data_IF_604696809679
#
_entry.id   IF_604696809679
#
_cell.length_a   1.000
_cell.length_b   1.000
_cell.length_c   1.000
_cell.angle_alpha   90.00
_cell.angle_beta   90.00
_cell.angle_gamma   90.00
#
_symmetry.space_group_name_H-M   'P 1'
#
loop_
_entity.id
_entity.type
_entity.pdbx_description
1 polymer ?
#
# COMPACT_ATOMS: atom_id res chain seq x y z
N UNK A 1 -1.20 17.57 14.96
CA UNK A 1 -0.33 16.80 14.60
C UNK A 1 0.28 17.45 13.01
N UNK A 2 0.66 17.20 12.61
CA UNK A 2 1.23 17.26 11.19
C UNK A 2 1.52 15.62 10.62
N UNK A 3 1.36 15.50 9.06
CA UNK A 3 1.21 14.64 8.63
C UNK A 3 1.99 15.08 7.32
N UNK A 4 3.43 14.46 7.02
CA UNK A 4 3.98 14.45 6.09
C UNK A 4 4.06 13.81 5.41
N UNK A 5 3.76 13.80 4.24
CA UNK A 5 3.34 12.91 3.02
C UNK A 5 4.03 13.39 1.53
N UNK A 6 4.54 12.95 0.65
CA UNK A 6 4.48 12.83 -0.42
C UNK A 6 3.25 13.18 -1.28
N UNK A 7 3.63 14.13 -2.16
CA UNK A 7 2.52 14.85 -3.13
C UNK A 7 1.98 13.83 -3.85
N UNK A 8 1.38 12.71 -3.61
CA UNK A 8 0.78 11.30 -3.84
C UNK A 8 -1.17 11.30 -3.70
N UNK A 9 -1.68 10.76 -4.68
CA UNK A 9 -3.10 10.78 -4.96
C UNK A 9 -3.22 9.13 -5.24
N UNK A 10 -4.32 9.00 -4.85
CA UNK A 10 -5.32 7.32 -6.12
C UNK A 10 -4.39 6.44 -5.44
N UNK A 11 -3.27 6.22 -4.41
CA UNK A 11 -2.64 4.89 -4.52
C UNK A 11 -2.67 4.21 -2.99
N UNK A 12 -2.18 3.37 -2.53
CA UNK A 12 -1.92 2.82 -1.68
C UNK A 12 -1.18 3.54 -0.26
N UNK A 13 -0.52 4.23 -0.51
CA UNK A 13 -0.28 4.93 0.22
C UNK A 13 -0.86 6.28 1.03
N UNK A 14 -1.73 7.08 -0.35
CA UNK A 14 -2.22 8.00 -0.16
C UNK A 14 -3.34 7.48 0.54
N UNK A 15 -4.52 6.13 1.02
CA UNK A 15 -4.70 5.38 1.78
C UNK A 15 -4.83 5.03 2.95
N UNK A 16 -3.35 5.51 3.30
CA UNK A 16 -2.52 5.15 4.38
C UNK A 16 -2.44 6.82 5.16
N UNK A 17 -2.59 7.80 4.20
CA UNK A 17 -2.38 9.28 4.64
C UNK A 17 -4.08 9.00 5.30
N UNK A 18 -4.55 9.16 4.76
CA UNK A 18 -6.48 9.63 4.65
C UNK A 18 -6.61 8.91 6.12
N UNK A 19 -6.45 7.56 6.18
CA UNK A 19 -6.61 6.93 7.95
C UNK A 19 -5.50 7.30 8.78
N UNK A 20 -4.64 7.78 8.75
CA UNK A 20 -3.86 8.28 9.37
C UNK A 20 -4.72 9.68 9.81
N UNK A 21 -4.63 10.72 9.32
CA UNK A 21 -5.57 11.84 9.22
C UNK A 21 -7.29 11.52 10.08
N UNK A 22 -7.52 10.82 9.73
CA UNK A 22 -9.23 9.98 10.34
C UNK A 22 -8.91 9.68 11.39
N UNK A 23 -7.90 8.70 11.82
CA UNK A 23 -7.48 8.11 13.37
C UNK A 23 -7.09 9.68 13.93
N UNK A 24 -6.10 10.10 13.86
CA UNK A 24 -6.03 11.58 14.77
C UNK A 24 -7.04 12.08 14.95
N UNK A 25 -8.09 12.38 13.89
CA UNK A 25 -8.97 13.54 14.26
C UNK A 25 -9.81 12.56 14.86
N UNK A 26 -10.13 11.12 15.50
CA UNK A 26 -11.16 10.63 16.05
C UNK A 26 -10.67 10.35 17.00
N UNK A 27 -9.04 11.30 17.66
CA UNK A 27 -8.85 10.92 18.93
C UNK A 27 -8.63 11.83 19.62
N UNK A 28 -9.40 13.15 18.90
CA UNK A 28 -9.15 14.66 19.21
C UNK A 28 -8.14 15.56 18.80
N UNK A 29 -7.46 15.36 17.94
CA UNK A 29 -5.60 16.20 17.53
C UNK A 29 -6.34 16.39 16.66
N UNK A 30 -5.93 18.37 16.48
CA UNK A 30 -5.66 18.82 14.63
C UNK A 30 -4.86 18.47 14.01
N UNK A 31 -5.37 18.35 12.90
CA UNK A 31 -4.50 17.12 11.75
C UNK A 31 -4.32 18.57 10.88
N UNK A 32 -2.65 18.74 10.35
CA UNK A 32 -2.16 19.73 9.15
C UNK A 32 -1.67 18.56 8.35
N UNK A 33 -2.00 18.27 7.08
CA UNK A 33 -1.71 17.78 5.77
C UNK A 33 -0.19 18.50 5.44
N UNK A 34 0.76 18.20 5.13
CA UNK A 34 1.60 18.75 4.70
C UNK A 34 2.48 17.91 3.41
N UNK A 35 1.78 18.14 2.30
CA UNK A 35 2.07 17.06 0.84
C UNK A 35 3.37 18.21 0.52
N UNK A 36 4.67 16.87 0.75
CA UNK A 36 6.02 17.02 -0.47
C UNK A 36 5.84 16.89 -1.79
N UNK A 37 5.93 18.27 -2.43
CA UNK A 37 6.44 17.49 -3.78
C UNK A 37 7.83 16.49 -4.00
N UNK A 38 7.19 15.72 -4.56
CA UNK A 38 8.31 14.52 -4.96
C UNK A 38 9.11 15.10 -6.56
N UNK A 39 8.40 15.69 -7.28
CA UNK A 39 9.29 16.28 -8.42
C UNK A 39 9.57 17.74 -8.91
N UNK A 40 11.26 17.92 -9.25
CA UNK A 40 11.84 19.33 -9.32
C UNK A 40 10.68 20.04 -10.29
N UNK A 41 10.82 21.37 -9.84
CA UNK A 41 10.04 22.53 -10.30
C UNK A 41 8.78 22.30 -10.15
N UNK A 42 8.25 21.09 -9.73
CA UNK A 42 6.76 21.69 -8.87
C UNK A 42 6.67 22.39 -7.79
N UNK A 43 6.00 23.76 -8.17
CA UNK A 43 5.79 24.94 -6.95
C UNK A 43 4.32 24.37 -6.07
N UNK A 44 3.27 24.37 -6.93
CA UNK A 44 2.01 24.01 -6.61
C UNK A 44 1.48 22.60 -6.87
N UNK A 45 0.53 22.02 -6.17
CA UNK A 45 0.61 20.48 -6.70
C UNK A 45 -0.46 20.47 -8.18
N UNK A 46 -0.14 21.59 -9.07
CA UNK A 46 -0.32 21.38 -10.32
C UNK A 46 0.44 20.54 -10.92
N UNK A 47 1.64 20.57 -10.94
CA UNK A 47 2.61 20.23 -11.39
C UNK A 47 3.35 18.46 -10.89
N UNK A 48 2.64 18.35 -9.74
CA UNK A 48 2.91 16.92 -9.11
C UNK A 48 3.17 15.96 -9.55
N UNK A 49 3.57 14.85 -9.19
CA UNK A 49 3.28 13.42 -10.39
C UNK A 49 2.34 13.49 -10.88
N UNK A 50 2.00 12.42 -11.99
CA UNK A 50 0.72 11.93 -12.31
C UNK A 50 -0.53 11.64 -11.20
N UNK A 51 0.09 11.34 -9.93
CA UNK A 51 -0.75 10.38 -9.20
C UNK A 51 -1.29 11.66 -8.42
N UNK A 52 -1.03 12.83 -7.97
CA UNK A 52 -1.42 13.42 -7.31
C UNK A 52 -2.04 14.97 -8.08
N UNK A 53 -3.20 14.78 -7.59
CA UNK A 53 -4.61 15.57 -8.76
C UNK A 53 -5.00 16.74 -7.77
N UNK A 54 -4.54 17.49 -7.57
CA UNK A 54 -4.90 18.75 -6.67
C UNK A 54 -4.85 18.93 -4.98
N UNK A 55 -6.05 19.39 -4.89
CA UNK A 55 -6.39 18.91 -2.96
C UNK A 55 -7.18 17.87 -2.92
N UNK A 56 -6.55 16.88 -1.59
CA UNK A 56 -6.96 15.98 -1.71
C UNK A 56 -8.22 16.00 -0.61
N UNK A 57 -9.67 16.22 -1.50
CA UNK A 57 -10.55 16.43 -0.70
C UNK A 57 -11.06 15.17 0.69
N UNK A 58 -10.76 14.44 0.19
CA UNK A 58 -10.67 12.65 1.54
C UNK A 58 -9.53 12.63 2.29
N UNK A 59 -8.47 13.62 2.31
CA UNK A 59 -8.09 13.49 3.70
C UNK A 59 -8.44 14.68 4.43
N UNK A 60 -9.08 14.00 5.48
CA UNK A 60 -9.80 14.64 6.80
C UNK A 60 -8.73 15.80 7.72
N UNK A 61 -8.10 16.49 6.64
CA UNK A 61 -6.77 17.41 7.60
C UNK A 61 -8.14 18.85 8.02
N UNK A 62 -7.70 20.10 9.16
CA UNK A 62 -8.07 20.99 9.38
C UNK A 62 -7.44 22.03 8.27
N UNK A 63 -5.72 21.46 8.20
CA UNK A 63 -5.67 22.60 6.99
C UNK A 63 -4.64 21.57 6.14
N UNK A 64 -4.38 21.88 4.70
CA UNK A 64 -3.61 21.33 3.80
C UNK A 64 -2.82 22.18 3.09
N UNK A 65 -1.30 21.75 3.32
CA UNK A 65 -0.57 22.41 2.94
C UNK A 65 0.52 21.91 2.15
N UNK A 66 1.05 22.56 1.19
CA UNK A 66 1.69 21.98 -0.43
C UNK A 66 3.34 22.46 0.01
N UNK A 67 4.37 21.88 0.34
CA UNK A 67 5.88 21.96 0.09
C UNK A 67 6.29 21.77 -1.35
N UNK A 68 6.18 22.99 -2.24
CA UNK A 68 7.02 23.07 -3.74
C UNK A 68 8.58 23.31 -3.55
N UNK A 69 8.91 22.37 -4.76
CA UNK A 69 10.74 22.82 -4.95
C UNK A 69 10.87 23.85 -6.19
N UNK A 70 10.93 25.18 -5.60
CA UNK A 70 10.90 25.61 -6.85
C UNK A 70 12.24 25.86 -8.06
N UNK A 71 12.16 26.25 -9.00
CA UNK A 71 13.38 25.43 -10.28
C UNK A 71 14.56 26.29 -9.80
N UNK A 72 14.75 27.05 -8.95
CA UNK A 72 16.35 28.56 -8.89
C UNK A 72 16.56 27.35 -7.47
N UNK A 73 16.53 26.73 -7.31
CA UNK A 73 16.89 25.67 -6.16
C UNK A 73 17.59 24.46 -6.78
N UNK A 74 17.33 24.19 -8.34
CA UNK A 74 18.05 23.26 -8.72
C UNK A 74 19.23 23.26 -9.52
N UNK A 75 20.08 24.51 -9.39
CA UNK A 75 21.29 25.49 -9.76
C UNK A 75 21.95 24.67 -8.55
N UNK A 76 22.27 23.78 -7.77
CA UNK A 76 22.92 23.62 -6.99
C UNK A 76 23.78 22.12 -6.47
N UNK A 77 25.00 22.11 -6.47
CA UNK A 77 25.76 20.92 -6.47
C UNK A 77 25.60 19.55 -6.14
N UNK A 78 24.81 19.86 -4.87
CA UNK A 78 23.89 18.26 -4.38
C UNK A 78 22.97 18.06 -5.00
N UNK A 79 22.23 18.61 -5.80
CA UNK A 79 21.29 18.63 -6.83
C UNK A 79 21.92 17.79 -8.09
N UNK A 80 22.65 18.75 -8.30
CA UNK A 80 23.27 18.14 -9.96
C UNK A 80 24.44 16.57 -9.30
N UNK A 81 24.22 16.31 -8.15
CA UNK A 81 24.91 14.97 -7.98
C UNK A 81 23.93 13.89 -7.82
N UNK A 82 22.61 14.11 -7.20
CA UNK A 82 21.75 13.73 -7.37
C UNK A 82 20.90 12.94 -8.22
N UNK A 83 20.47 14.52 -8.92
CA UNK A 83 20.20 14.19 -10.75
C UNK A 83 21.32 13.18 -11.49
N UNK A 84 22.52 13.44 -11.25
CA UNK A 84 23.97 12.31 -11.78
C UNK A 84 23.48 10.70 -11.55
N UNK A 85 22.80 10.44 -10.10
CA UNK A 85 23.12 9.57 -9.38
C UNK A 85 21.50 9.00 -10.13
N UNK A 86 20.71 9.54 -10.43
CA UNK A 86 19.36 9.28 -10.71
C UNK A 86 19.33 8.66 -11.92
N UNK A 87 20.60 9.08 -13.14
CA UNK A 87 20.33 9.07 -14.33
C UNK A 87 21.21 7.17 -13.93
N UNK A 88 21.66 7.25 -13.43
CA UNK A 88 22.48 5.38 -13.34
C UNK A 88 21.36 4.91 -12.38
N UNK A 89 20.15 5.48 -11.84
CA UNK A 89 18.96 4.28 -11.20
C UNK A 89 19.31 4.33 -9.87
N UNK A 90 19.70 5.64 -9.17
CA UNK A 90 19.59 5.62 -7.88
C UNK A 90 18.03 6.91 -7.36
N UNK A 91 17.16 6.87 -7.58
CA UNK A 91 16.05 7.24 -7.26
C UNK A 91 15.62 7.41 -5.68
N UNK A 92 16.50 7.04 -5.18
CA UNK A 92 16.55 7.04 -3.45
C UNK A 92 17.29 8.90 -3.28
N UNK A 93 18.39 8.70 -3.82
CA UNK A 93 19.21 9.78 -3.71
C UNK A 93 18.24 11.47 -4.26
N UNK A 94 17.57 11.31 -5.35
CA UNK A 94 16.83 12.18 -6.40
C UNK A 94 15.67 12.54 -5.21
N UNK A 95 14.77 11.61 -4.72
CA UNK A 95 13.86 12.06 -4.03
C UNK A 95 14.14 12.07 -2.63
N UNK A 96 15.02 12.25 -1.77
CA UNK A 96 15.65 12.71 -0.64
C UNK A 96 16.39 14.15 -0.92
N UNK A 97 16.84 14.26 -1.77
CA UNK A 97 17.78 15.62 -2.59
C UNK A 97 16.59 16.67 -2.64
N UNK A 98 15.52 16.30 -3.16
CA UNK A 98 13.92 17.16 -3.83
C UNK A 98 13.43 17.86 -2.34
N UNK A 99 13.06 16.56 -1.69
CA UNK A 99 12.59 16.79 0.00
C UNK A 99 13.40 17.80 0.83
N UNK A 100 15.07 17.13 0.55
CA UNK A 100 15.47 18.67 1.34
C UNK A 100 15.63 20.20 0.98
N UNK A 101 14.98 20.20 -0.35
CA UNK A 101 14.76 21.97 -1.05
C UNK A 101 13.59 22.12 -1.11
N UNK A 102 12.70 21.83 -0.70
CA UNK A 102 10.97 22.12 -0.87
C UNK A 102 11.05 23.61 -0.15
N UNK A 103 10.24 24.40 -0.35
CA UNK A 103 9.80 25.61 0.18
C UNK A 103 9.14 25.42 1.34
N UNK A 104 9.18 24.97 2.60
CA UNK A 104 8.28 24.75 3.83
C UNK A 104 7.41 26.24 3.89
N UNK A 105 5.94 25.31 4.35
CA UNK A 105 5.32 27.18 4.82
C UNK A 105 6.20 27.39 6.31
N UNK A 106 5.75 28.84 6.27
CA UNK A 106 6.36 29.65 7.35
C UNK A 106 5.21 29.25 8.82
N UNK A 107 6.31 28.94 10.18
CA UNK A 107 5.74 28.98 10.80
C UNK A 107 4.15 29.43 11.49
N UNK A 108 3.49 30.03 11.03
CA UNK A 108 2.43 30.84 11.30
C UNK A 108 1.14 30.16 10.30
N UNK A 109 1.55 29.11 9.66
CA UNK A 109 1.00 28.25 8.81
C UNK A 109 0.48 26.70 9.80
N UNK A 110 1.36 26.82 10.31
CA UNK A 110 0.69 25.48 11.26
C UNK A 110 0.42 25.97 12.48
N UNK A 111 -0.44 27.02 12.80
CA UNK A 111 -1.12 27.07 14.38
C UNK A 111 -2.64 26.28 14.30
N UNK A 112 -2.42 26.37 16.31
CA UNK A 112 -1.28 26.26 16.82
C UNK A 112 -0.17 25.11 16.71
N UNK A 113 0.48 25.37 17.01
CA UNK A 113 1.72 24.86 17.71
C UNK A 113 1.86 23.11 17.06
N UNK A 114 3.02 22.51 16.59
CA UNK A 114 2.30 20.73 16.30
C UNK A 114 3.37 20.02 17.84
N UNK A 115 2.35 19.17 18.07
CA UNK A 115 3.13 18.41 19.32
C UNK A 115 3.59 17.09 18.70
N UNK A 116 4.17 16.69 17.33
CA UNK A 116 3.83 15.58 16.75
C UNK A 116 4.08 15.34 15.22
N UNK A 117 4.87 15.24 14.26
CA UNK A 117 4.95 14.85 13.17
C UNK A 117 5.27 13.38 12.98
N UNK A 118 3.86 12.92 11.83
CA UNK A 118 3.60 11.63 11.07
C UNK A 118 4.54 11.71 9.89
N UNK A 119 5.48 11.52 9.94
CA UNK A 119 6.47 11.24 8.54
C UNK A 119 5.87 10.08 7.51
N UNK A 120 5.54 9.99 6.53
CA UNK A 120 5.39 8.71 5.34
C UNK A 120 6.45 8.90 4.33
N UNK A 121 6.89 7.49 4.69
CA UNK A 121 8.31 7.79 3.72
C UNK A 121 9.41 8.23 3.35
N UNK A 122 10.26 7.33 4.12
CA UNK A 122 12.02 7.83 4.38
C UNK A 122 12.48 9.33 3.58
N UNK A 123 12.27 9.39 1.99
CA UNK A 123 12.30 10.40 1.51
C UNK A 123 11.94 11.96 1.75
N UNK A 124 10.82 12.00 2.37
CA UNK A 124 9.98 13.16 2.87
C UNK A 124 11.06 13.22 4.43
N UNK A 125 11.71 12.68 5.26
CA UNK A 125 11.87 12.92 6.17
C UNK A 125 13.09 13.97 6.31
N UNK A 126 13.73 14.63 5.34
CA UNK A 126 14.51 15.89 5.50
C UNK A 126 13.43 17.18 5.60
N UNK A 127 12.50 16.89 5.20
CA UNK A 127 11.31 18.15 5.07
C UNK A 127 10.91 17.60 6.47
N UNK A 128 10.81 16.88 7.16
CA UNK A 128 10.10 16.93 7.96
C UNK A 128 11.28 17.16 10.00
N UNK A 129 12.22 16.82 9.27
CA UNK A 129 13.65 17.32 10.08
C UNK A 129 13.60 18.55 10.00
N UNK A 130 13.33 19.12 9.00
CA UNK A 130 13.09 20.96 9.14
C UNK A 130 12.39 21.33 9.79
N UNK A 131 11.28 20.69 9.40
CA UNK A 131 9.53 21.03 10.52
C UNK A 131 9.72 20.87 11.92
N UNK A 132 10.38 19.99 12.70
CA UNK A 132 10.95 19.60 13.70
C UNK A 132 11.72 20.63 14.59
N UNK A 133 12.77 21.46 13.74
CA UNK A 133 13.64 22.36 14.00
C UNK A 133 12.79 23.57 14.47
N UNK A 134 11.64 23.78 13.94
CA UNK A 134 10.82 25.12 13.89
C UNK A 134 9.51 24.42 15.12
N UNK A 135 9.55 23.65 15.49
CA UNK A 135 8.22 23.22 16.06
C UNK A 135 8.85 22.33 17.67
N UNK A 136 9.96 21.57 17.31
CA UNK A 136 10.83 20.99 18.59
C UNK A 136 9.76 19.99 19.39
N UNK A 137 9.41 18.91 18.23
CA UNK A 137 8.43 17.76 18.49
C UNK A 137 8.85 16.05 17.94
N UNK A 138 8.52 15.06 18.20
CA UNK A 138 9.21 14.19 17.72
C UNK A 138 8.78 13.70 16.45
N UNK A 139 9.20 12.50 15.80
CA UNK A 139 8.89 12.39 14.32
C UNK A 139 8.65 10.31 14.82
N UNK A 140 7.34 10.58 14.30
CA UNK A 140 6.97 9.12 13.85
C UNK A 140 7.08 8.91 12.45
N UNK A 141 7.93 7.92 11.61
CA UNK A 141 8.07 7.65 10.64
C UNK A 141 7.35 6.21 10.22
N UNK A 142 6.85 6.89 9.29
CA UNK A 142 5.76 5.14 8.39
C UNK A 142 6.51 5.07 7.60
N UNK A 143 7.04 3.84 7.01
CA UNK A 143 8.44 3.25 6.45
C UNK A 143 7.63 2.56 4.86
N UNK A 144 6.52 2.34 5.22
CA UNK A 144 5.57 2.02 4.20
C UNK A 144 6.17 0.54 3.38
N UNK A 145 7.18 0.83 2.78
CA UNK A 145 7.76 -0.86 2.12
C UNK A 145 9.26 -0.05 2.27
N UNK A 146 10.19 -1.52 1.97
CA UNK A 146 11.64 -1.16 1.96
C UNK A 146 11.84 -0.84 0.56
N UNK A 147 11.98 0.78 0.48
CA UNK A 147 12.34 1.16 -0.88
C UNK A 147 13.27 1.04 -1.94
N UNK A 148 14.41 0.79 -1.31
CA UNK A 148 14.94 0.50 -1.79
C UNK A 148 15.17 -1.10 -2.58
N UNK A 149 14.54 -1.74 -2.01
CA UNK A 149 13.91 -2.99 -2.90
C UNK A 149 13.31 -2.73 -3.97
N UNK A 150 12.17 -2.11 -4.04
CA UNK A 150 10.78 -1.10 -5.31
C UNK A 150 11.77 -0.84 -6.02
N UNK A 151 13.23 0.34 -5.85
CA UNK A 151 13.68 1.13 -6.86
C UNK A 151 14.69 -0.06 -7.66
N UNK A 152 15.43 -1.28 -7.26
CA UNK A 152 16.19 -2.20 -7.71
C UNK A 152 14.88 -2.81 -8.79
N UNK A 153 14.08 -3.03 -8.44
CA UNK A 153 12.98 -3.73 -8.85
C UNK A 153 12.66 -3.17 -10.20
N UNK A 154 12.41 -1.88 -10.04
CA UNK A 154 12.47 -0.86 -11.63
C UNK A 154 12.94 -0.80 -12.48
N UNK A 155 14.68 -0.53 -11.47
CA UNK A 155 15.42 -0.37 -12.49
C UNK A 155 15.73 -1.73 -13.64
N UNK A 156 15.31 -3.08 -12.97
CA UNK A 156 15.50 -4.42 -13.85
C UNK A 156 15.42 -4.09 -15.54
N UNK A 157 13.86 -3.53 -15.19
CA UNK A 157 12.40 -3.28 -16.18
C UNK A 157 12.85 -1.81 -17.30
N UNK A 158 14.12 -0.71 -16.41
CA UNK A 158 13.84 0.29 -17.29
C UNK A 158 15.40 0.72 -17.76
N UNK A 159 15.50 1.58 -19.11
CA UNK A 159 17.24 1.70 -19.44
C UNK A 159 17.78 2.53 -18.33
N UNK A 160 18.72 2.35 -18.00
CA UNK A 160 19.65 3.14 -16.97
C UNK A 160 20.86 3.42 -17.65
N UNK A 161 21.89 4.57 -17.37
CA UNK A 161 23.18 4.32 -17.64
C UNK A 161 24.22 3.67 -16.74
N UNK A 162 25.30 2.69 -17.79
CA UNK A 162 25.87 2.33 -16.52
C UNK A 162 27.11 3.23 -16.06
N UNK A 163 27.58 2.88 -14.81
CA UNK A 163 27.27 1.12 -14.17
C UNK A 163 25.74 1.66 -13.49
N UNK A 164 24.96 0.35 -13.44
CA UNK A 164 23.78 1.21 -12.51
C UNK A 164 23.96 0.64 -11.38
N UNK A 165 22.96 1.78 -10.42
CA UNK A 165 23.68 2.01 -8.92
C UNK A 165 23.08 1.00 -8.03
N UNK A 166 23.96 0.36 -7.41
CA UNK A 166 23.83 -1.22 -6.67
C UNK A 166 22.38 -1.03 -5.70
N UNK A 167 22.32 -1.96 -5.32
CA UNK A 167 20.93 -2.00 -3.96
C UNK A 167 21.31 -1.19 -2.74
N UNK A 168 22.52 -1.82 -2.45
CA UNK A 168 22.85 -1.24 -1.09
C UNK A 168 23.75 0.18 -0.95
N UNK A 169 23.64 1.17 -2.38
CA UNK A 169 24.05 2.55 -1.92
C UNK A 169 22.77 2.86 -2.09
N UNK A 170 21.43 2.26 -2.43
CA UNK A 170 20.31 3.12 -2.54
C UNK A 170 19.96 2.58 -0.85
N UNK A 171 19.73 1.77 -0.55
CA UNK A 171 19.42 1.18 1.11
C UNK A 171 20.47 2.29 2.02
N UNK A 172 21.68 2.32 1.78
CA UNK A 172 22.46 3.46 2.89
C UNK A 172 21.68 4.31 2.98
N UNK A 173 21.20 5.03 1.66
CA UNK A 173 20.53 6.88 1.95
C UNK A 173 18.91 6.44 2.12
N UNK A 174 18.61 5.22 2.07
CA UNK A 174 17.17 4.96 2.91
C UNK A 174 17.42 4.98 4.64
N UNK A 175 18.14 4.20 4.81
CA UNK A 175 18.58 3.95 6.34
C UNK A 175 19.49 5.21 6.78
N UNK A 176 20.35 5.96 6.23
CA UNK A 176 20.59 7.00 6.69
C UNK A 176 19.61 8.19 6.85
N UNK A 177 18.25 8.25 5.69
CA UNK A 177 17.38 9.07 5.99
C UNK A 177 16.56 9.05 7.44
N UNK A 178 16.22 7.49 7.78
CA UNK A 178 15.43 7.21 8.71
C UNK A 178 16.22 7.91 10.38
N UNK A 179 17.30 7.85 10.32
CA UNK A 179 18.36 8.21 11.62
C UNK A 179 17.53 9.12 12.48
N UNK A 180 16.84 10.19 11.78
CA UNK A 180 16.64 11.18 12.87
C UNK A 180 14.97 10.59 12.98
N UNK A 181 14.55 10.00 12.93
CA UNK A 181 12.90 9.32 13.74
C UNK A 181 13.00 9.04 15.06
N UNK A 182 12.09 8.98 15.83
CA UNK A 182 12.32 8.56 17.45
C UNK A 182 11.68 7.54 16.98
N UNK A 183 10.73 6.47 16.35
CA UNK A 183 10.05 5.85 16.07
C UNK A 183 9.67 5.59 14.58
N UNK A 184 9.96 4.10 14.41
CA UNK A 184 9.60 3.29 12.75
C UNK A 184 8.66 2.51 13.06
N UNK A 185 7.68 3.00 12.38
CA UNK A 185 6.11 2.09 11.48
C UNK A 185 6.39 1.30 11.02
N UNK A 186 5.82 0.31 10.73
CA UNK A 186 5.74 -0.78 9.75
C UNK A 186 4.43 -0.95 9.73
N UNK A 187 4.04 -1.30 7.81
CA UNK A 187 2.86 -1.83 7.54
C UNK A 187 2.57 -3.14 7.64
N UNK A 188 3.39 -3.93 7.56
CA UNK A 188 3.30 -5.15 7.90
C UNK A 188 4.39 -5.78 8.77
N UNK A 189 4.69 -7.53 8.83
CA UNK A 189 5.56 -7.65 9.93
C UNK A 189 6.76 -8.27 9.79
N UNK A 190 7.04 -8.46 7.82
CA UNK A 190 8.51 -9.06 7.26
C UNK A 190 9.14 -8.18 7.35
N UNK A 191 8.53 -6.98 6.81
CA UNK A 191 9.34 -5.84 6.66
C UNK A 191 9.50 -5.22 8.48
N UNK A 192 8.82 -5.48 9.29
CA UNK A 192 9.47 -5.43 10.18
C UNK A 192 10.28 -5.93 10.98
N UNK A 193 10.54 -7.05 10.61
CA UNK A 193 11.26 -8.37 11.46
C UNK A 193 12.61 -7.54 10.27
N UNK A 194 12.52 -6.99 8.92
CA UNK A 194 13.74 -6.86 7.85
C UNK A 194 14.29 -5.20 8.59
N UNK A 195 13.93 -4.82 8.89
CA UNK A 195 14.17 -3.24 9.36
C UNK A 195 14.66 -3.53 10.94
N UNK A 196 13.94 -3.98 11.59
CA UNK A 196 14.80 -4.35 13.07
C UNK A 196 16.23 -5.19 12.93
N UNK A 197 16.41 -5.70 11.65
CA UNK A 197 17.65 -5.90 11.16
C UNK A 197 18.45 -5.35 10.86
N UNK A 198 18.21 -4.33 10.54
CA UNK A 198 18.49 -3.22 9.47
C UNK A 198 19.35 -2.06 10.26
N UNK A 199 18.37 -1.46 11.17
CA UNK A 199 18.56 -0.37 12.08
C UNK A 199 18.08 -0.91 13.53
N UNK A 200 18.75 -2.27 14.10
CA UNK A 200 18.37 -2.76 15.46
C UNK A 200 18.51 -1.45 16.73
N UNK A 201 18.69 -0.55 16.43
CA UNK A 201 19.32 0.41 17.44
C UNK A 201 17.89 1.23 17.50
N UNK A 202 16.76 1.19 16.67
CA UNK A 202 16.22 2.01 16.68
C UNK A 202 14.72 1.44 16.98
N UNK A 203 13.56 2.27 17.95
CA UNK A 203 12.37 1.76 18.22
C UNK A 203 11.50 1.30 17.13
N UNK A 204 10.71 0.30 16.96
CA UNK A 204 10.19 0.04 16.04
C UNK A 204 8.45 -0.56 16.42
N UNK A 205 7.31 -0.30 15.70
CA UNK A 205 5.98 -0.64 15.93
C UNK A 205 5.40 -0.93 14.89
N UNK A 206 4.47 -2.42 14.94
CA UNK A 206 3.85 -2.42 13.85
C UNK A 206 2.31 -2.12 13.57
N UNK A 207 1.89 -1.23 12.81
CA UNK A 207 0.71 -0.62 12.43
C UNK A 207 0.47 -1.03 11.38
N UNK A 208 -0.91 -2.38 10.96
CA UNK A 208 -1.55 -2.51 9.86
C UNK A 208 -2.21 -1.68 9.34
N UNK A 209 -2.06 -1.16 7.57
CA UNK A 209 -3.11 -0.57 7.17
C UNK A 209 -4.50 -0.61 7.50
N UNK A 210 -5.22 0.01 7.41
CA UNK A 210 -6.89 -0.08 7.55
C UNK A 210 -7.71 -0.14 6.21
N UNK A 211 -8.38 -0.60 5.73
CA UNK A 211 -9.34 -0.55 4.85
C UNK A 211 -10.70 -0.29 5.38
N UNK A 212 -11.59 -0.08 4.42
CA UNK A 212 -13.09 -0.08 4.70
C UNK A 212 -13.51 -1.41 4.26
N UNK A 213 -13.65 -2.27 5.28
CA UNK A 213 -14.85 -3.26 5.01
C UNK A 213 -15.54 -3.40 3.81
N UNK A 214 -15.36 -4.67 2.85
CA UNK A 214 -16.39 -5.40 1.98
C UNK A 214 -17.94 -5.77 2.94
N UNK A 215 -18.81 -5.69 1.66
CA UNK A 215 -20.05 -5.95 2.66
C UNK A 215 -20.08 -7.43 2.47
N UNK A 216 -20.52 -8.25 4.08
CA UNK A 216 -20.59 -9.03 3.93
C UNK A 216 -21.61 -10.18 3.16
N UNK A 217 -21.04 -11.32 2.62
CA UNK A 217 -21.41 -11.65 1.43
C UNK A 217 -22.68 -12.83 1.73
N UNK A 218 -23.25 -12.42 0.62
CA UNK A 218 -24.60 -13.45 0.38
C UNK A 218 -24.24 -15.00 0.02
N UNK A 219 -22.83 -14.13 -1.11
CA UNK A 219 -22.84 -16.14 -1.84
C UNK A 219 -24.02 -16.30 -2.71
N UNK A 220 -23.21 -17.17 -3.10
CA UNK A 220 -24.63 -17.90 -4.66
C UNK A 220 -24.16 -17.35 -6.56
N UNK A 221 -23.24 -16.04 -6.48
CA UNK A 221 -22.79 -15.96 -7.43
C UNK A 221 -21.73 -16.90 -7.95
N UNK A 222 -21.02 -16.25 -8.82
CA UNK A 222 -19.52 -16.45 -9.42
C UNK A 222 -18.59 -16.65 -8.51
N UNK A 223 -17.29 -17.34 -8.32
CA UNK A 223 -16.32 -16.56 -7.72
C UNK A 223 -15.53 -15.94 -8.17
N UNK A 224 -14.67 -15.10 -7.70
CA UNK A 224 -14.26 -13.12 -8.15
C UNK A 224 -12.48 -13.49 -7.85
N UNK A 225 -12.39 -12.87 -8.87
CA UNK A 225 -10.39 -12.13 -8.53
C UNK A 225 -10.57 -10.96 -9.02
N UNK A 226 -10.03 -10.04 -7.82
CA UNK A 226 -9.97 -8.31 -8.39
C UNK A 226 -8.40 -8.18 -7.98
N UNK A 227 -8.50 -7.64 -8.71
CA UNK A 227 -6.82 -7.43 -9.71
C UNK A 227 -6.73 -5.98 -10.67
N UNK A 228 -5.88 -5.02 -10.11
CA UNK A 228 -5.13 -4.03 -10.52
C UNK A 228 -4.22 -4.43 -11.60
N UNK A 229 -3.97 -3.43 -12.31
CA UNK A 229 -2.72 -3.72 -13.48
C UNK A 229 -1.25 -3.25 -13.08
N UNK A 230 -0.96 -4.48 -12.60
CA UNK A 230 0.36 -4.64 -12.18
C UNK A 230 1.40 -5.83 -12.36
N UNK A 231 2.49 -5.89 -12.23
CA UNK A 231 3.11 -7.18 -12.84
C UNK A 231 2.86 -8.19 -12.23
N UNK A 232 2.72 -8.21 -10.19
CA UNK A 232 2.72 -9.48 -9.52
C UNK A 232 1.39 -9.92 -10.01
N UNK A 233 0.35 -9.12 -10.04
CA UNK A 233 -1.21 -9.39 -10.33
C UNK A 233 -0.96 -10.64 -11.43
N UNK A 234 -0.52 -9.70 -13.15
CA UNK A 234 -0.23 -10.20 -13.95
C UNK A 234 0.09 -11.93 -13.97
N UNK A 235 1.48 -12.17 -13.18
CA UNK A 235 1.71 -13.37 -12.92
C UNK A 235 0.82 -14.37 -12.39
N UNK A 236 0.86 -14.17 -11.21
CA UNK A 236 -0.91 -14.98 -10.54
C UNK A 236 -1.57 -14.76 -11.92
N UNK A 237 -2.24 -13.86 -12.41
CA UNK A 237 -3.27 -14.55 -13.31
C UNK A 237 -2.75 -15.33 -14.29
N UNK A 238 -1.74 -15.09 -14.78
CA UNK A 238 -1.04 -16.38 -15.73
C UNK A 238 -1.21 -17.49 -15.40
N UNK A 239 -0.54 -17.79 -14.03
CA UNK A 239 -0.46 -18.90 -13.40
C UNK A 239 -2.10 -19.42 -13.23
N UNK A 240 -3.58 -18.65 -12.43
CA UNK A 240 -4.43 -18.67 -12.30
C UNK A 240 -5.00 -19.60 -13.89
N UNK A 241 -5.08 -18.85 -14.90
CA UNK A 241 -5.71 -18.91 -16.09
C UNK A 241 -5.13 -20.60 -17.00
N UNK A 242 -3.62 -20.60 -16.89
CA UNK A 242 -2.58 -21.53 -17.52
C UNK A 242 -2.78 -22.96 -16.70
N UNK A 243 -2.52 -23.12 -15.30
CA UNK A 243 -2.45 -23.87 -14.84
C UNK A 243 -3.50 -24.62 -13.90
N UNK A 244 -4.67 -23.48 -13.50
CA UNK A 244 -5.92 -23.99 -12.43
C UNK A 244 -7.23 -23.67 -13.32
N UNK A 245 -7.54 -22.85 -14.08
CA UNK A 245 -8.80 -22.77 -14.74
C UNK A 245 -9.01 -23.95 -15.76
N UNK A 246 -7.93 -24.60 -16.36
CA UNK A 246 -8.11 -25.51 -17.11
C UNK A 246 -8.44 -26.91 -16.75
N UNK A 247 -8.37 -26.93 -15.31
CA UNK A 247 -8.60 -28.54 -14.50
C UNK A 247 -10.07 -27.83 -13.88
N UNK A 248 -10.87 -26.61 -13.87
CA UNK A 248 -11.84 -26.07 -13.46
C UNK A 248 -13.07 -26.13 -14.65
N UNK A 249 -13.40 -26.98 -15.06
CA UNK A 249 -13.83 -26.76 -16.86
C UNK A 249 -15.43 -26.06 -16.05
N UNK A 250 -16.20 -25.67 -16.59
CA UNK A 250 -17.77 -24.75 -16.39
C UNK A 250 -17.86 -24.12 -15.28
N UNK A 251 -16.80 -23.84 -14.45
CA UNK A 251 -17.10 -22.72 -13.51
C UNK A 251 -17.05 -21.19 -13.91
N UNK A 252 -18.04 -20.74 -14.00
CA UNK A 252 -17.73 -19.48 -14.07
C UNK A 252 -16.94 -18.68 -13.30
N UNK A 253 -15.74 -17.82 -13.82
CA UNK A 253 -14.87 -16.65 -12.82
C UNK A 253 -15.22 -15.58 -12.95
N UNK A 254 -15.37 -14.70 -12.57
CA UNK A 254 -15.45 -12.99 -12.81
C UNK A 254 -13.98 -12.68 -12.37
N UNK A 255 -13.79 -11.39 -12.98
CA UNK A 255 -12.12 -10.73 -13.02
C UNK A 255 -12.21 -9.57 -13.18
N UNK A 256 -12.48 -8.67 -12.11
CA UNK A 256 -12.77 -7.35 -11.77
C UNK A 256 -11.39 -6.96 -11.49
N UNK A 257 -11.26 -5.35 -12.42
CA UNK A 257 -10.25 -4.49 -12.66
C UNK A 257 -9.27 -4.11 -13.41
N UNK A 258 -8.72 -3.53 -13.81
CA UNK A 258 -7.56 -3.14 -14.77
C UNK A 258 -6.37 -3.65 -15.15
N UNK A 259 -6.75 -5.11 -15.09
CA UNK A 259 -5.47 -6.39 -14.81
C UNK A 259 -5.82 -6.41 -15.78
N UNK A 260 -6.81 -6.68 -17.17
CA UNK A 260 -7.17 -6.87 -18.28
C UNK A 260 -6.04 -6.17 -19.78
N UNK A 261 -6.12 -4.83 -19.03
CA UNK A 261 -4.77 -4.11 -19.56
C UNK A 261 -3.47 -4.59 -19.39
N UNK A 262 -2.55 -5.04 -18.67
CA UNK A 262 -1.40 -5.57 -18.82
C UNK A 262 -1.40 -7.28 -19.39
N UNK A 263 -2.59 -8.36 -19.12
CA UNK A 263 -2.72 -9.37 -20.41
C UNK A 263 -2.80 -9.27 -21.60
N UNK A 264 -3.50 -8.09 -21.62
CA UNK A 264 -3.90 -7.26 -23.35
C UNK A 264 -2.10 -7.02 -24.02
N UNK A 265 -1.48 -6.48 -23.18
CA UNK A 265 -0.29 -5.76 -23.71
C UNK A 265 0.89 -6.80 -23.23
N UNK A 266 1.04 -7.89 -22.18
CA UNK A 266 2.28 -9.09 -22.15
C UNK A 266 1.15 -10.68 -22.84
N UNK A 267 0.63 -10.47 -22.88
CA UNK A 267 -0.48 -11.84 -22.98
C UNK A 267 -1.65 -11.93 -23.76
N UNK A 268 -1.47 -11.46 -25.32
CA UNK A 268 -2.40 -11.22 -26.25
C UNK A 268 -3.13 -12.34 -25.97
N UNK A 269 -2.91 -13.16 -26.75
CA UNK A 269 -3.44 -14.63 -26.90
C UNK A 269 -4.23 -15.45 -25.89
N UNK A 270 -3.26 -14.99 -24.36
CA UNK A 270 -4.16 -15.65 -23.24
C UNK A 270 -5.26 -15.05 -22.96
N UNK A 271 -5.16 -13.36 -23.23
CA UNK A 271 -6.52 -12.57 -23.46
C UNK A 271 -7.19 -12.92 -24.28
N UNK A 272 -7.73 -13.27 -24.96
CA UNK A 272 -8.29 -13.57 -26.26
C UNK A 272 -9.10 -14.88 -25.89
N UNK A 273 -8.31 -15.68 -25.17
CA UNK A 273 -8.77 -16.97 -25.20
C UNK A 273 -9.98 -16.89 -24.04
N UNK A 274 -9.64 -16.21 -23.00
CA UNK A 274 -10.16 -15.87 -21.76
C UNK A 274 -11.54 -14.22 -21.49
N UNK A 275 -11.30 -13.86 -22.90
CA UNK A 275 -11.77 -12.47 -22.82
C UNK A 275 -12.90 -12.15 -21.89
N UNK A 276 -13.97 -13.41 -21.84
CA UNK A 276 -15.23 -13.34 -21.46
C UNK A 276 -15.00 -13.18 -19.76
N UNK A 277 -14.28 -13.69 -19.40
CA UNK A 277 -14.10 -13.70 -18.08
C UNK A 277 -13.80 -12.32 -17.19
N UNK A 278 -13.44 -11.19 -17.75
CA UNK A 278 -12.67 -9.92 -17.48
C UNK A 278 -14.15 -8.93 -17.71
N UNK A 279 -14.16 -8.44 -16.62
CA UNK A 279 -15.02 -6.98 -16.31
C UNK A 279 -14.62 -5.65 -16.36
N UNK A 280 -13.52 -5.55 -16.12
CA UNK A 280 -12.34 -4.34 -16.40
C UNK A 280 -12.32 -3.58 -15.37
N UNK A 281 -12.38 -2.43 -15.33
CA UNK A 281 -12.27 -1.45 -14.10
C UNK A 281 -13.34 -1.09 -13.97
N UNK A 282 -14.08 -1.64 -12.16
CA UNK A 282 -15.82 -1.46 -11.93
C UNK A 282 -15.85 -0.34 -11.11
N UNK A 283 -17.10 0.43 -11.06
CA UNK A 283 -17.27 1.61 -10.02
C UNK A 283 -17.16 1.03 -8.53
N UNK A 284 -17.30 1.39 -7.19
CA UNK A 284 -17.28 0.63 -5.85
C UNK A 284 -18.56 0.14 -5.54
N UNK A 285 -19.46 0.28 -6.16
CA UNK A 285 -21.00 0.15 -5.95
C UNK A 285 -20.95 -1.71 -6.57
N UNK A 286 -20.70 -2.02 -7.84
CA UNK A 286 -20.61 -2.63 -8.66
C UNK A 286 -19.05 -3.58 -8.29
N UNK A 287 -18.21 -3.02 -7.50
CA UNK A 287 -16.90 -4.51 -6.75
C UNK A 287 -17.83 -4.68 -5.11
N UNK A 288 -18.50 -3.78 -4.56
CA UNK A 288 -19.50 -4.25 -3.50
C UNK A 288 -20.42 -5.60 -4.09
N UNK A 289 -20.91 -5.06 -4.86
CA UNK A 289 -21.54 -6.03 -5.45
C UNK A 289 -21.51 -7.24 -5.90
N UNK A 290 -20.15 -7.67 -6.14
CA UNK A 290 -19.64 -8.61 -6.61
C UNK A 290 -18.82 -9.19 -5.34
N UNK A 291 -18.40 -9.01 -4.07
CA UNK A 291 -17.73 -9.45 -3.31
C UNK A 291 -18.85 -9.73 -2.42
N UNK A 292 -20.45 -8.91 -2.36
CA UNK A 292 -21.37 -9.59 -1.92
C UNK A 292 -22.12 -10.88 -2.51
N UNK A 293 -21.83 -11.21 -3.69
CA UNK A 293 -22.49 -12.16 -4.78
C UNK A 293 -21.91 -13.15 -4.59
N UNK A 294 -19.81 -13.18 -4.31
CA UNK A 294 -19.30 -14.36 -4.37
C UNK A 294 -19.21 -15.37 -3.66
N UNK A 295 -19.21 -16.62 -4.16
CA UNK A 295 -19.33 -17.53 -3.92
C UNK A 295 -18.03 -18.10 -3.05
N UNK A 296 -16.70 -17.29 -3.58
CA UNK A 296 -15.49 -17.21 -2.96
C UNK A 296 -14.70 -16.36 -3.89
N UNK A 297 -13.98 -16.14 -3.15
CA UNK A 297 -12.84 -14.81 -3.38
C UNK A 297 -11.40 -15.47 -3.45
N UNK A 298 -11.30 -15.39 -5.02
CA UNK A 298 -9.87 -16.05 -5.26
C UNK A 298 -8.25 -14.86 -5.68
N UNK A 299 -7.24 -15.59 -4.80
CA UNK A 299 -5.96 -15.08 -4.71
C UNK A 299 -5.07 -15.61 -5.08
N UNK A 300 -5.14 -15.47 -6.28
CA UNK A 300 -3.84 -16.59 -7.07
C UNK A 300 -2.45 -15.44 -6.90
N UNK A 301 -1.72 -15.49 -5.63
CA UNK A 301 -0.42 -14.37 -5.98
C UNK A 301 0.57 -15.56 -5.92
N UNK A 302 1.22 -14.88 -7.04
CA UNK A 302 2.66 -16.18 -6.93
C UNK A 302 3.70 -15.11 -7.53
N UNK A 303 3.69 -13.58 -7.34
CA UNK A 303 4.65 -12.60 -6.74
C UNK A 303 4.36 -11.34 -6.22
N UNK A 304 4.86 -10.59 -5.67
CA UNK A 304 4.68 -9.94 -4.94
C UNK A 304 5.69 -9.30 -3.65
N UNK A 305 5.70 -8.16 -3.06
CA UNK A 305 6.17 -7.77 -1.69
C UNK A 305 5.23 -7.21 -1.06
N UNK A 306 5.51 -6.46 0.21
CA UNK A 306 4.37 -6.12 0.46
C UNK A 306 2.94 -6.35 1.11
N UNK A 307 2.26 -6.04 1.86
CA UNK A 307 0.82 -6.40 1.95
C UNK A 307 -0.35 -6.41 1.27
N UNK A 308 -1.25 -7.34 1.20
CA UNK A 308 -2.06 -7.67 -0.09
C UNK A 308 -3.18 -6.98 0.08
N UNK A 309 -3.19 -5.31 0.34
CA UNK A 309 -5.48 -5.22 0.25
C UNK A 309 -5.99 -5.69 -0.26
N UNK A 310 -5.85 -6.39 -1.47
CA UNK A 310 -6.59 -7.35 -1.38
C UNK A 310 -7.35 -8.85 -0.91
N UNK A 311 -6.28 -9.29 -0.53
CA UNK A 311 -6.12 -10.09 0.84
C UNK A 311 -6.82 -9.36 1.78
N UNK A 312 -6.75 -8.17 2.45
CA UNK A 312 -7.41 -7.44 3.34
C UNK A 312 -9.33 -7.27 3.23
N UNK A 313 -9.51 -7.06 1.91
CA UNK A 313 -11.13 -6.85 1.19
C UNK A 313 -11.05 -8.19 1.45
N UNK A 314 -10.83 -9.26 0.90
CA UNK A 314 -11.40 -10.80 1.20
C UNK A 314 -11.48 -11.30 2.73
N UNK A 315 -10.81 -11.27 3.36
CA UNK A 315 -10.85 -11.58 4.40
C UNK A 315 -12.25 -10.80 5.20
N UNK A 316 -12.63 -9.35 4.76
CA UNK A 316 -13.58 -8.60 5.79
C UNK A 316 -14.82 -8.87 4.98
N UNK A 317 -15.43 -9.37 3.68
CA UNK A 317 -16.31 -9.73 3.28
C UNK A 317 -17.08 -11.32 3.93
N UNK A 318 -15.62 -12.25 4.59
CA UNK A 318 -16.30 -13.17 5.15
C UNK A 318 -16.38 -14.60 4.11
N UNK A 319 -16.18 -14.41 2.89
CA UNK A 319 -16.47 -15.28 1.79
C UNK A 319 -15.47 -16.22 1.83
N UNK A 320 -15.35 -17.35 1.26
CA UNK A 320 -14.49 -18.87 1.47
C UNK A 320 -13.68 -18.12 0.84
N UNK A 321 -12.49 -18.41 0.96
CA UNK A 321 -11.35 -17.94 0.23
C UNK A 321 -10.14 -19.16 -0.42
N UNK A 322 -9.98 -18.79 -1.50
CA UNK A 322 -9.08 -19.53 -1.99
C UNK A 322 -7.59 -19.26 -2.17
N UNK A 323 -6.24 -19.29 -2.18
CA UNK A 323 -5.54 -18.42 -2.28
C UNK A 323 -3.87 -19.71 -2.06
N UNK A 324 -3.02 -18.84 -2.73
CA UNK A 324 -1.62 -18.98 -2.36
C UNK A 324 -1.42 -18.60 -1.12
N UNK A 325 -0.48 -19.27 -0.05
CA UNK A 325 0.34 -18.80 0.84
C UNK A 325 0.82 -17.09 0.31
N UNK A 326 1.25 -16.99 -0.74
CA UNK A 326 1.78 -15.77 -1.30
C UNK A 326 1.01 -14.90 -0.85
N UNK A 327 -0.33 -15.00 -0.78
CA UNK A 327 -1.36 -13.75 -0.71
C UNK A 327 -1.18 -13.27 0.64
N UNK A 328 -1.20 -14.21 1.38
CA UNK A 328 -0.96 -13.89 3.06
C UNK A 328 0.34 -12.93 3.56
N UNK A 329 1.42 -13.05 2.66
CA UNK A 329 2.38 -12.14 3.32
C UNK A 329 2.10 -10.48 3.92
N UNK A 330 3.26 -10.73 5.12
CA UNK A 330 3.20 -9.65 5.35
C UNK A 330 2.20 -9.18 6.26
N UNK A 331 1.31 -10.14 6.78
CA UNK A 331 0.15 -10.03 7.57
C UNK A 331 0.22 -10.75 9.02
N UNK A 332 0.85 -11.30 9.24
CA UNK A 332 1.27 -11.91 10.43
C UNK A 332 -0.14 -12.56 11.21
N UNK A 333 -0.37 -13.40 9.95
CA UNK A 333 -2.00 -13.90 10.85
C UNK A 333 -1.75 -15.71 10.15
N UNK A 334 -2.23 -16.42 11.18
CA UNK A 334 -2.71 -18.11 11.63
C UNK A 334 -3.55 -18.42 10.48
N UNK A 335 -3.33 -18.23 9.56
CA UNK A 335 -4.18 -19.01 8.15
C UNK A 335 -4.73 -20.31 8.06
N UNK A 336 -3.67 -20.98 8.42
CA UNK A 336 -3.90 -22.53 8.69
C UNK A 336 -5.14 -23.14 9.87
N UNK A 337 -5.95 -24.18 9.03
CA UNK A 337 -6.94 -24.54 9.53
C UNK A 337 -8.12 -23.62 9.53
N UNK A 338 -8.22 -22.29 9.08
CA UNK A 338 -8.99 -21.85 9.13
C UNK A 338 -10.54 -21.96 8.75
N UNK A 339 -11.47 -22.42 9.25
CA UNK A 339 -13.01 -22.47 8.35
C UNK A 339 -13.06 -22.09 6.78
N UNK A 340 -13.27 -22.19 5.81
CA UNK A 340 -13.69 -21.69 4.57
C UNK A 340 -12.42 -21.42 3.82
N UNK A 341 -11.10 -21.43 4.16
CA UNK A 341 -9.87 -20.86 3.62
C UNK A 341 -9.38 -22.50 3.06
N UNK A 342 -8.74 -22.16 1.57
CA UNK A 342 -8.01 -23.32 1.17
C UNK A 342 -6.94 -22.30 0.62
N UNK A 343 -5.66 -22.90 1.20
CA UNK A 343 -4.54 -22.25 1.04
C UNK A 343 -3.44 -23.31 0.12
N UNK A 344 -3.19 -23.50 -1.13
CA UNK A 344 -2.33 -24.24 -1.65
C UNK A 344 -1.62 -23.33 -2.87
N UNK A 345 -0.53 -23.90 -3.43
CA UNK A 345 0.72 -23.77 -4.49
C UNK A 345 -0.23 -24.58 -5.81
N UNK A 346 -0.58 -25.91 -5.10
CA UNK A 346 -0.87 -26.66 -6.25
C UNK A 346 -2.27 -26.30 -7.08
N UNK A 347 -2.11 -26.12 -8.88
CA UNK A 347 -3.26 -25.93 -9.38
C UNK A 347 -3.95 -26.90 -8.97
N UNK A 348 -3.71 -27.90 -9.31
CA UNK A 348 -5.00 -29.58 -9.20
C UNK A 348 -5.76 -29.24 -7.82
N UNK A 349 -5.14 -28.85 -7.10
CA UNK A 349 -5.26 -28.18 -5.26
C UNK A 349 -6.42 -26.98 -5.59
N UNK A 350 -6.18 -26.06 -5.97
CA UNK A 350 -6.60 -25.32 -6.29
C UNK A 350 -7.78 -25.42 -6.78
N UNK A 351 -7.62 -26.10 -7.81
CA UNK A 351 -8.75 -26.32 -9.11
C UNK A 351 -9.94 -27.25 -8.52
N UNK A 352 -9.70 -28.01 -7.47
CA UNK A 352 -10.54 -29.02 -7.03
C UNK A 352 -11.31 -28.14 -5.56
N UNK A 353 -10.61 -27.21 -5.27
CA UNK A 353 -11.45 -26.09 -3.75
C UNK A 353 -12.28 -25.04 -4.66
N UNK A 354 -12.04 -25.12 -6.08
CA UNK A 354 -12.48 -24.22 -6.69
C UNK A 354 -14.06 -24.80 -7.01
N UNK A 355 -13.97 -26.05 -7.19
CA UNK A 355 -15.17 -26.81 -8.38
C UNK A 355 -16.41 -26.90 -7.37
N UNK A 356 -15.55 -27.66 -5.51
CA UNK A 356 -16.27 -27.74 -4.54
C UNK A 356 -16.56 -26.08 -3.80
N UNK A 357 -16.22 -25.05 -4.04
CA UNK A 357 -16.57 -24.06 -3.74
C UNK A 357 -18.38 -23.63 -4.27
N UNK A 358 -17.81 -24.07 -5.85
CA UNK A 358 -18.60 -23.58 -6.67
C UNK A 358 -20.17 -24.66 -6.95
N UNK A 359 -19.50 -26.09 -6.60
CA UNK A 359 -20.80 -27.05 -6.44
C UNK A 359 -22.07 -26.60 -5.19
N UNK A 360 -21.62 -25.77 -4.27
CA UNK A 360 -21.98 -25.56 -2.89
C UNK A 360 -22.48 -24.28 -3.00
N UNK A 361 -22.59 -23.52 -3.64
CA UNK A 361 -22.67 -21.76 -4.02
C UNK A 361 -23.91 -21.47 -3.39
N UNK A 362 -25.18 -22.33 -3.78
CA UNK A 362 -26.27 -22.08 -3.21
C UNK A 362 -26.81 -22.00 -1.86
N UNK A 363 -26.06 -22.53 -1.08
CA UNK A 363 -26.14 -23.40 0.23
C UNK A 363 -26.60 -22.16 1.14
N UNK A 364 -26.78 -21.27 1.81
CA UNK A 364 -27.15 -20.29 2.45
C UNK A 364 -25.82 -20.07 3.41
N UNK A 365 -25.24 -19.07 3.22
CA UNK A 365 -23.76 -18.05 3.46
C UNK A 365 -24.16 -17.84 5.05
N UNK A 366 -25.05 -18.38 5.33
CA UNK A 366 -25.38 -17.91 7.17
C UNK A 366 -24.23 -17.90 7.92
N UNK A 367 -23.99 -17.03 8.67
CA UNK A 367 -22.72 -16.89 9.40
C UNK A 367 -21.58 -16.05 8.89
N UNK A 368 -21.80 -15.39 7.66
CA UNK A 368 -20.57 -15.03 6.79
C UNK A 368 -20.25 -13.56 8.09
N UNK A 369 -20.80 -13.03 8.43
CA UNK A 369 -20.62 -11.84 9.34
C UNK A 369 -19.41 -12.40 10.25
N UNK A 370 -20.00 -13.84 10.98
CA UNK A 370 -19.11 -14.23 12.16
C UNK A 370 -18.16 -15.37 11.65
N UNK A 371 -17.73 -15.07 10.57
CA UNK A 371 -16.72 -16.05 9.98
C UNK A 371 -15.51 -15.63 10.73
N UNK A 372 -14.55 -16.78 10.78
CA UNK A 372 -12.86 -16.17 11.20
C UNK A 372 -12.54 -15.43 10.56
N UNK A 373 -12.40 -15.38 9.32
CA UNK A 373 -11.35 -14.70 8.48
C UNK A 373 -12.37 -12.98 8.68
N UNK A 374 -13.46 -12.68 8.75
CA UNK A 374 -13.85 -11.27 9.11
C UNK A 374 -14.22 -10.97 10.49
N UNK A 375 -13.76 -11.75 11.88
CA UNK A 375 -13.32 -11.34 12.86
C UNK A 375 -11.36 -10.91 12.92
N UNK A 376 -10.61 -11.67 12.08
CA UNK A 376 -9.48 -11.31 11.86
C UNK A 376 -9.36 -9.65 11.07
N UNK A 377 -10.04 -9.54 10.44
CA UNK A 377 -10.55 -8.50 9.80
C UNK A 377 -10.22 -7.44 10.72
N UNK A 378 -11.90 -7.33 11.92
CA UNK A 378 -12.13 -6.41 12.73
C UNK A 378 -10.96 -6.28 13.51
N UNK A 379 -10.29 -7.34 14.11
CA UNK A 379 -9.23 -7.05 15.31
C UNK A 379 -8.10 -6.92 14.34
N UNK A 380 -7.69 -6.45 13.43
CA UNK A 380 -6.13 -6.52 13.22
C UNK A 380 -6.11 -4.73 12.03
N UNK A 381 -7.25 -5.06 10.73
CA UNK A 381 -7.45 -4.26 9.62
C UNK A 381 -8.64 -3.20 9.67
N UNK A 382 -9.45 -3.64 10.70
CA UNK A 382 -10.54 -2.50 10.86
C UNK A 382 -10.09 -0.77 11.69
N UNK A 383 -10.60 -0.03 10.67
CA UNK A 383 -10.52 1.32 11.50
C UNK A 383 -10.59 1.63 13.23
N UNK A 384 -11.02 0.58 13.71
CA UNK A 384 -11.08 0.80 15.27
C UNK A 384 -9.83 -0.02 15.92
N UNK A 385 -9.41 -0.76 15.27
CA UNK A 385 -8.23 -1.53 15.46
C UNK A 385 -6.90 -0.41 15.28
N UNK A 386 -7.23 -0.24 14.06
CA UNK A 386 -6.00 0.65 13.53
C UNK A 386 -5.91 2.20 14.58
N UNK A 387 -6.94 2.93 14.94
CA UNK A 387 -6.75 3.54 15.70
C UNK A 387 -6.54 3.38 16.97
N UNK A 388 -7.00 2.11 17.85
CA UNK A 388 -6.51 2.18 18.99
C UNK A 388 -4.70 1.34 19.14
N UNK A 389 -4.74 0.84 17.67
CA UNK A 389 -2.94 0.85 18.14
C UNK A 389 -1.98 2.04 17.46
N UNK A 390 -2.90 2.94 16.74
CA UNK A 390 -2.05 4.17 16.59
C UNK A 390 -2.06 5.05 17.82
N UNK A 391 -2.85 5.09 19.04
CA UNK A 391 -2.72 5.49 20.02
C UNK A 391 -2.55 5.19 20.74
N UNK A 392 -2.02 3.77 21.06
CA UNK A 392 -1.10 3.74 22.07
C UNK A 392 0.77 3.15 21.47
N UNK A 393 0.39 3.47 20.56
CA UNK A 393 2.13 3.97 19.61
C UNK A 393 2.25 5.57 19.90
N UNK A 394 0.88 6.31 19.61
CA UNK A 394 1.59 7.70 20.13
C UNK A 394 2.03 7.87 21.42
N UNK A 395 1.01 7.52 22.32
CA UNK A 395 1.40 7.76 24.14
C UNK A 395 2.92 6.97 24.44
N UNK A 396 3.25 5.74 23.55
CA UNK A 396 4.57 5.39 23.73
C UNK A 396 5.80 6.68 23.31
N UNK A 397 5.18 7.44 22.84
CA UNK A 397 6.34 8.20 21.93
C UNK A 397 5.88 9.83 22.64
N UNK A 398 4.95 10.04 23.76
CA UNK A 398 4.76 11.53 24.05
C UNK A 398 5.35 11.32 25.72
N UNK A 399 5.88 10.11 26.11
CA UNK A 399 6.49 9.87 27.31
C UNK A 399 7.80 9.89 27.33
N UNK A 400 8.48 9.86 26.17
CA UNK A 400 9.99 9.84 26.20
C UNK A 400 10.66 11.52 25.80
#
# INVERSE_FOLDING_TARGET
VAIVHPAWHSCGSHQVFVSQARAYRSLGAKVVSLAIADTPGCVDGSRASKVYIGATDDLEADARLFAGMPLRKILNGGFLRAAKQWLHGNDAAMRVEVARRVALPGPGAFAPRIDLIHCNHFFCMPAAVRLREQHACPILLDTHDLQARQYALRNRARFRLPPSVRYEDMLAIELDAMRPAELLLHLNDEEAAAFKELVPDKRHALLYPTIKAMPAGLGGGDPIIVASANYPNFLGLCWFLREVLPLAPGVPVQILGNIDRELQSRAPDLYKAHAGLFRGRVEAKDLHAAYRGASAVLLPATAGHGISIKTIEALSCGAPLIATPLAFRGLGIGITGLPQVTVTEDGAAFATALRRVYAYRHLPGAGRQQAATRRIYEERFAFDAYRKSLSAIVEQVATT
#
